data_IF_506300063726
#
_entry.id   IF_506300063726
#
_cell.length_a   1.000
_cell.length_b   1.000
_cell.length_c   1.000
_cell.angle_alpha   90.00
_cell.angle_beta   90.00
_cell.angle_gamma   90.00
#
_symmetry.space_group_name_H-M   'P 1'
#
loop_
_entity.id
_entity.type
_entity.pdbx_description
1 polymer ?
#
# COMPACT_ATOMS: atom_id res chain seq x y z
N UNK A 1 8.90 -0.57 4.52
CA UNK A 1 7.90 -1.34 3.67
C UNK A 1 7.61 -1.33 1.89
N UNK A 2 8.15 -0.28 1.52
CA UNK A 2 8.20 -0.04 -0.10
C UNK A 2 9.63 0.34 -0.27
N UNK A 3 10.75 0.02 -0.61
CA UNK A 3 12.00 0.75 -1.31
C UNK A 3 11.97 1.31 -2.48
N UNK A 4 11.07 0.85 -3.40
CA UNK A 4 10.98 1.32 -4.82
C UNK A 4 9.92 2.26 -5.21
N UNK A 5 9.18 2.72 -4.32
CA UNK A 5 7.72 3.42 -4.26
C UNK A 5 8.02 4.59 -5.57
N UNK A 6 8.76 5.20 -6.02
CA UNK A 6 8.99 5.84 -6.76
C UNK A 6 9.31 5.84 -7.80
N UNK A 7 9.80 4.72 -8.37
CA UNK A 7 10.29 3.55 -9.40
C UNK A 7 9.16 2.57 -9.86
N UNK A 8 8.37 2.11 -9.31
CA UNK A 8 7.33 1.23 -9.89
C UNK A 8 6.03 2.30 -9.89
N UNK A 9 4.86 1.50 -10.92
CA UNK A 9 3.31 2.20 -10.74
C UNK A 9 2.15 1.29 -9.50
N UNK A 10 1.83 1.48 -8.83
CA UNK A 10 1.18 0.83 -7.76
C UNK A 10 1.83 -0.54 -7.22
N UNK A 11 2.45 -1.29 -8.30
CA UNK A 11 2.94 -2.53 -7.29
C UNK A 11 4.83 -2.82 -7.69
N UNK A 12 5.01 -3.30 -6.77
CA UNK A 12 6.47 -3.50 -6.86
C UNK A 12 6.98 -5.17 -7.48
N UNK A 13 6.86 -5.09 -8.76
CA UNK A 13 7.11 -6.35 -9.26
C UNK A 13 8.18 -7.68 -8.91
N UNK A 14 9.33 -6.89 -8.75
CA UNK A 14 10.67 -6.94 -8.58
C UNK A 14 10.75 -7.58 -6.71
N UNK A 15 9.88 -6.52 -5.95
CA UNK A 15 9.59 -6.87 -4.65
C UNK A 15 8.43 -8.07 -4.36
N UNK A 16 7.95 -8.07 -4.72
CA UNK A 16 7.11 -9.36 -4.99
C UNK A 16 7.78 -10.37 -5.31
N UNK A 17 8.40 -10.86 -6.65
CA UNK A 17 9.16 -11.88 -6.79
C UNK A 17 10.28 -12.20 -5.51
N UNK A 18 11.14 -10.98 -5.21
CA UNK A 18 11.74 -11.40 -4.00
C UNK A 18 11.09 -12.18 -2.39
N UNK A 19 9.98 -11.54 -2.42
CA UNK A 19 9.54 -11.69 -0.93
C UNK A 19 8.73 -13.38 -1.25
N UNK A 20 8.51 -13.65 -2.85
CA UNK A 20 8.20 -15.06 -3.15
C UNK A 20 9.01 -16.05 -2.96
N UNK A 21 10.21 -15.53 -3.29
CA UNK A 21 11.60 -16.19 -3.33
C UNK A 21 12.17 -16.29 -1.55
N UNK A 22 11.73 -15.36 -0.84
CA UNK A 22 12.51 -15.29 0.31
C UNK A 22 11.43 -16.33 1.34
N UNK A 23 9.65 -16.00 1.11
CA UNK A 23 9.13 -17.23 1.76
C UNK A 23 9.07 -18.20 1.40
N UNK A 24 9.50 -18.71 0.27
CA UNK A 24 9.34 -20.21 -0.11
C UNK A 24 10.94 -20.57 0.53
N UNK A 25 12.69 -20.02 0.67
CA UNK A 25 13.11 -20.62 1.11
C UNK A 25 13.08 -20.78 2.47
N UNK A 26 12.53 -19.85 3.31
CA UNK A 26 12.37 -19.48 5.14
C UNK A 26 11.65 -20.86 4.83
N UNK A 27 10.50 -21.31 4.22
CA UNK A 27 9.78 -21.74 4.59
C UNK A 27 8.55 -20.94 5.52
N UNK A 28 8.58 -19.82 5.51
CA UNK A 28 7.79 -19.55 6.39
C UNK A 28 7.41 -17.56 5.72
N UNK A 29 5.85 -17.60 6.22
CA UNK A 29 5.39 -16.07 5.44
C UNK A 29 6.35 -14.63 6.16
N UNK A 30 7.32 -14.51 5.74
CA UNK A 30 7.89 -13.63 6.49
C UNK A 30 7.59 -11.79 6.36
N UNK A 31 8.35 -11.89 4.97
CA UNK A 31 8.24 -10.76 3.98
C UNK A 31 6.80 -10.47 3.19
N UNK A 32 5.86 -9.25 3.38
CA UNK A 32 5.04 -8.51 2.67
C UNK A 32 5.42 -8.27 1.70
N UNK A 33 4.56 -8.18 0.98
CA UNK A 33 4.76 -7.39 -0.90
C UNK A 33 4.14 -6.59 -1.20
N UNK A 34 3.11 -6.15 -0.45
CA UNK A 34 2.23 -5.09 -0.69
C UNK A 34 3.23 -3.58 -0.32
N UNK A 35 2.98 -2.99 -1.49
CA UNK A 35 3.51 -2.05 -1.62
C UNK A 35 2.34 -0.45 -0.79
N UNK A 36 3.43 0.75 -1.14
CA UNK A 36 2.86 1.96 -0.26
C UNK A 36 1.41 2.04 -0.54
N UNK A 37 1.17 2.34 -1.94
CA UNK A 37 -0.13 2.47 -3.18
C UNK A 37 -1.50 1.55 -2.43
N UNK A 38 -0.94 -0.24 -2.44
CA UNK A 38 -1.82 -0.82 -2.01
C UNK A 38 -2.52 -0.76 -0.82
N UNK A 39 -1.44 -0.04 0.05
CA UNK A 39 -2.08 0.08 1.78
C UNK A 39 -2.60 1.25 1.95
N UNK A 40 -2.37 2.44 1.12
CA UNK A 40 -2.91 3.49 0.97
C UNK A 40 -4.50 3.20 0.73
N UNK A 41 -4.96 2.29 -0.21
CA UNK A 41 -5.61 1.83 -1.07
C UNK A 41 -6.98 1.38 -0.08
N UNK A 42 -5.96 0.33 0.51
CA UNK A 42 -6.26 -0.72 1.47
C UNK A 42 -7.00 0.02 2.82
N UNK A 43 -6.30 1.37 3.45
CA UNK A 43 -6.99 2.37 4.51
C UNK A 43 -7.41 3.10 3.91
N UNK A 44 -8.17 3.66 2.84
CA UNK A 44 -9.09 4.33 2.35
C UNK A 44 -10.27 3.46 2.06
N UNK A 45 -10.43 2.69 1.32
CA UNK A 45 -11.37 2.02 0.88
C UNK A 45 -11.74 0.72 1.22
N UNK A 46 -11.24 -0.29 2.05
CA UNK A 46 -11.73 -1.72 2.32
C UNK A 46 -11.56 -1.84 3.45
N UNK A 47 -12.30 -3.18 4.34
CA UNK A 47 -12.13 -3.48 5.25
C UNK A 47 -10.92 -4.67 5.69
N UNK A 48 -10.84 -4.82 6.86
CA UNK A 48 -9.47 -5.35 7.47
C UNK A 48 -9.28 -6.79 7.12
N UNK A 49 -10.56 -7.57 6.43
CA UNK A 49 -11.15 -8.57 5.99
C UNK A 49 -9.99 -9.32 5.44
N UNK A 50 -9.32 -10.39 5.62
CA UNK A 50 -8.36 -11.12 4.70
C UNK A 50 -8.68 -12.45 3.82
N UNK A 51 -9.70 -11.54 2.79
CA UNK A 51 -9.90 -12.50 1.86
C UNK A 51 -9.36 -11.93 0.08
N UNK A 52 -8.96 -13.30 -0.95
CA UNK A 52 -8.88 -13.08 -2.23
C UNK A 52 -9.77 -11.91 -2.60
N UNK A 53 -10.86 -11.47 -2.86
CA UNK A 53 -12.12 -10.89 -2.99
C UNK A 53 -11.34 -9.03 -2.73
N UNK A 54 -11.19 -9.05 -1.55
CA UNK A 54 -10.72 -8.10 -1.02
C UNK A 54 -9.34 -7.02 -1.84
N UNK A 55 -8.60 -8.49 -1.94
CA UNK A 55 -7.30 -8.35 -2.67
C UNK A 55 -7.10 -7.70 -4.23
N UNK A 56 -8.29 -7.96 -4.57
CA UNK A 56 -8.57 -8.08 -5.96
C UNK A 56 -9.39 -7.02 -5.92
N UNK A 57 -9.82 -6.36 -5.44
CA UNK A 57 -10.46 -4.77 -4.81
C UNK A 57 -9.29 -3.83 -4.60
N UNK A 58 -8.45 -4.24 -3.83
CA UNK A 58 -7.24 -3.53 -3.56
C UNK A 58 -6.45 -3.19 -4.71
N UNK A 59 -6.46 -4.02 -5.58
CA UNK A 59 -5.93 -4.14 -7.17
C UNK A 59 -6.29 -3.13 -7.84
N UNK A 60 -8.04 -2.94 -8.09
CA UNK A 60 -8.45 -1.87 -8.49
C UNK A 60 -8.30 -0.55 -8.29
N UNK A 61 -8.26 -0.21 -7.02
CA UNK A 61 -8.45 0.98 -6.03
C UNK A 61 -6.50 1.34 -6.04
N UNK A 62 -5.69 0.70 -6.45
CA UNK A 62 -4.43 0.80 -6.23
C UNK A 62 -3.98 1.57 -7.27
N UNK A 63 -4.51 0.93 -8.86
CA UNK A 63 -4.54 1.32 -10.27
C UNK A 63 -5.42 2.26 -10.36
N UNK A 64 -6.35 3.10 -9.59
CA UNK A 64 -6.79 3.95 -9.60
C UNK A 64 -6.18 5.12 -9.03
N UNK A 65 -5.17 5.39 -7.99
CA UNK A 65 -4.80 5.96 -7.16
C UNK A 65 -3.61 6.50 -7.78
N UNK A 66 -2.69 5.60 -8.49
CA UNK A 66 -1.80 5.80 -9.41
C UNK A 66 -2.23 6.35 -10.74
N UNK A 67 -3.53 6.46 -11.37
CA UNK A 67 -3.64 6.86 -12.23
C UNK A 67 -3.79 8.69 -12.17
N UNK A 68 -4.70 8.68 -11.09
CA UNK A 68 -5.02 10.13 -10.55
C UNK A 68 -4.28 11.19 -9.42
N UNK A 69 -3.25 10.53 -8.67
CA UNK A 69 -1.96 10.87 -7.93
C UNK A 69 -0.85 10.32 -8.62
N UNK A 70 -0.11 11.73 -7.90
CA UNK A 70 1.35 11.58 -7.96
C UNK A 70 2.22 10.80 -6.96
N UNK A 71 3.24 10.70 -7.09
CA UNK A 71 3.73 9.92 -5.89
C UNK A 71 3.60 10.30 -4.82
N UNK A 72 4.05 11.89 -5.10
CA UNK A 72 4.13 12.60 -3.71
C UNK A 72 2.61 12.86 -2.96
N UNK A 73 2.02 12.66 -3.50
CA UNK A 73 0.25 12.88 -3.38
C UNK A 73 -0.12 11.37 -2.81
N UNK A 74 -0.14 10.73 -2.99
CA UNK A 74 -0.01 9.06 -2.94
C UNK A 74 0.51 9.23 -1.54
N UNK A 75 2.06 9.20 -1.32
CA UNK A 75 2.57 9.19 -0.08
C UNK A 75 2.39 10.00 1.22
N UNK A 76 2.14 11.27 0.69
CA UNK A 76 1.74 12.26 1.63
C UNK A 76 -0.02 11.56 2.49
N UNK A 77 -0.59 11.36 1.28
CA UNK A 77 -2.02 10.48 2.03
C UNK A 77 -1.86 9.69 2.59
N UNK A 78 -0.88 8.42 2.28
CA UNK A 78 -0.74 7.44 3.29
C UNK A 78 0.35 7.62 4.22
N UNK A 79 1.12 8.26 4.94
CA UNK A 79 1.40 9.18 5.77
C UNK A 79 0.33 9.41 6.91
N UNK A 80 -0.43 10.46 6.40
CA UNK A 80 -1.38 10.84 6.65
C UNK A 80 -2.68 9.95 7.34
N UNK A 81 -3.00 8.92 6.46
CA UNK A 81 -3.70 7.89 7.13
C UNK A 81 -3.17 6.93 7.73
N UNK A 82 -2.25 6.50 7.40
CA UNK A 82 -1.40 4.97 8.73
C UNK A 82 -1.54 5.35 10.06
N UNK A 83 -1.07 6.55 10.52
CA UNK A 83 -1.13 7.46 11.45
C UNK A 83 -2.54 7.68 12.08
N UNK A 84 -3.58 7.57 11.40
CA UNK A 84 -4.66 8.13 11.96
C UNK A 84 -5.63 7.17 12.43
N UNK A 85 -5.42 5.84 13.24
CA UNK A 85 -6.35 4.79 13.37
C UNK A 85 -7.41 5.44 14.93
N UNK A 86 -7.42 6.49 15.04
CA UNK A 86 -7.84 7.17 15.79
C UNK A 86 -7.92 8.63 15.76
N UNK A 87 -9.06 8.51 14.71
CA UNK A 87 -9.87 9.56 14.38
C UNK A 87 -9.41 11.40 14.55
N UNK A 88 -8.18 11.47 14.11
CA UNK A 88 -8.07 13.37 13.80
C UNK A 88 -7.84 13.49 12.39
N UNK A 89 -8.59 14.50 12.18
CA UNK A 89 -8.17 15.39 10.76
C UNK A 89 -6.84 15.66 10.39
N UNK A 90 -6.63 15.58 8.86
CA UNK A 90 -5.80 16.16 8.02
C UNK A 90 -4.80 17.50 9.19
N UNK A 91 -3.67 16.73 8.47
CA UNK A 91 -2.46 17.76 9.18
C UNK A 91 -2.83 18.92 8.15
N UNK A 92 -3.93 19.93 7.89
CA UNK A 92 -4.26 21.04 7.35
C UNK A 92 -4.13 22.14 8.66
N UNK A 93 -3.89 21.71 9.92
CA UNK A 93 -4.30 22.70 10.71
C UNK A 93 -2.56 23.13 11.58
N UNK A 94 -1.47 23.14 11.41
CA UNK A 94 -0.92 23.38 11.83
C UNK A 94 0.42 24.78 11.09
N UNK A 95 -0.41 25.72 10.98
CA UNK A 95 0.46 27.31 11.46
C UNK A 95 0.38 27.41 12.61
#
# INVERSE_FOLDING_TARGET
EDKRFYSHHGFDYVGISRAIKTNVLKRKTSLGASTITQQYARLLYLTNEKTWSRKVKEAFFTLQLETHLSKKEILEGYINNVYFGHGIYGIENAS
#
